data_IF_979992811628
#
_entry.id   IF_979992811628
#
_cell.length_a   1.000
_cell.length_b   1.000
_cell.length_c   1.000
_cell.angle_alpha   90.00
_cell.angle_beta   90.00
_cell.angle_gamma   90.00
#
_symmetry.space_group_name_H-M   'P 1'
#
loop_
_entity.id
_entity.type
_entity.pdbx_description
1 polymer ?
#
# COMPACT_ATOMS: atom_id res chain seq x y z
N UNK A 1 -7.48 -25.13 -32.29
CA UNK A 1 -8.95 -24.59 -32.27
C UNK A 1 -9.70 -25.83 -32.18
N UNK A 2 -10.83 -25.61 -31.00
CA UNK A 2 -11.79 -26.86 -29.94
C UNK A 2 -12.60 -26.97 -31.41
N UNK A 3 -13.35 -26.75 -32.42
CA UNK A 3 -14.28 -26.81 -33.74
C UNK A 3 -15.49 -27.31 -33.23
N UNK A 4 -15.84 -26.61 -31.95
CA UNK A 4 -17.41 -26.57 -31.53
C UNK A 4 -18.04 -25.24 -31.66
N UNK A 5 -18.80 -25.14 -32.35
CA UNK A 5 -20.25 -24.62 -33.09
C UNK A 5 -20.45 -23.94 -30.78
N UNK A 6 -20.72 -22.05 -31.65
CA UNK A 6 -21.14 -22.08 -30.75
C UNK A 6 -22.36 -21.91 -29.77
N UNK A 7 -22.93 -22.06 -30.12
CA UNK A 7 -24.46 -22.47 -29.77
C UNK A 7 -24.81 -24.21 -28.88
N UNK A 8 -23.36 -25.07 -29.07
CA UNK A 8 -22.92 -25.77 -28.55
C UNK A 8 -22.29 -26.22 -26.92
N UNK A 9 -21.85 -24.61 -26.73
CA UNK A 9 -21.66 -24.86 -25.47
C UNK A 9 -22.55 -24.42 -24.19
N UNK A 10 -22.27 -25.84 -22.95
CA UNK A 10 -22.88 -25.10 -22.28
C UNK A 10 -23.49 -24.17 -21.07
N UNK A 11 -24.55 -23.69 -21.17
CA UNK A 11 -24.84 -21.98 -20.44
C UNK A 11 -23.43 -21.66 -19.73
N UNK A 12 -23.71 -22.75 -18.96
CA UNK A 12 -23.07 -22.45 -17.82
C UNK A 12 -21.15 -22.62 -17.60
N UNK A 13 -20.87 -22.72 -19.11
CA UNK A 13 -19.76 -22.69 -18.89
C UNK A 13 -19.27 -21.31 -20.24
N UNK A 14 -20.70 -20.98 -20.35
CA UNK A 14 -20.44 -18.94 -20.81
C UNK A 14 -20.75 -18.07 -19.76
N UNK A 15 -20.85 -18.60 -18.19
CA UNK A 15 -21.01 -17.50 -17.24
C UNK A 15 -19.34 -17.65 -16.22
N UNK A 16 -19.11 -16.63 -16.11
CA UNK A 16 -17.72 -16.36 -14.79
C UNK A 16 -18.56 -15.69 -13.98
N UNK A 17 -18.59 -16.71 -13.05
CA UNK A 17 -19.38 -15.94 -11.35
C UNK A 17 -18.06 -16.01 -10.63
N UNK A 18 -17.35 -14.90 -10.98
CA UNK A 18 -16.07 -14.26 -9.45
C UNK A 18 -16.51 -12.91 -8.48
N UNK A 19 -16.54 -13.06 -7.54
CA UNK A 19 -16.19 -11.95 -6.82
C UNK A 19 -15.56 -10.84 -7.33
N UNK A 20 -16.10 -9.85 -7.62
CA UNK A 20 -15.76 -8.72 -7.75
C UNK A 20 -15.48 -7.37 -6.92
N UNK A 21 -14.78 -6.66 -7.35
CA UNK A 21 -15.37 -5.01 -6.40
C UNK A 21 -14.38 -4.35 -7.12
N UNK A 22 -15.89 -3.15 -7.57
CA UNK A 22 -15.82 -1.93 -8.39
C UNK A 22 -15.21 -0.63 -7.51
N UNK A 23 -14.25 -0.33 -7.96
CA UNK A 23 -13.57 0.50 -7.10
C UNK A 23 -12.93 2.08 -8.12
N UNK A 24 -13.74 2.97 -8.11
CA UNK A 24 -13.25 4.40 -8.36
C UNK A 24 -11.97 5.13 -8.36
N UNK A 25 -11.02 5.30 -9.36
CA UNK A 25 -9.38 6.20 -9.09
C UNK A 25 -9.83 6.80 -10.49
N UNK A 26 -10.47 8.39 -9.38
CA UNK A 26 -10.21 9.38 -10.80
C UNK A 26 -11.21 9.11 -11.79
N UNK A 27 -11.42 9.60 -12.76
CA UNK A 27 -12.31 9.79 -13.56
C UNK A 27 -12.76 8.83 -14.80
N UNK A 28 -11.77 7.42 -14.61
CA UNK A 28 -11.71 6.15 -14.93
C UNK A 28 -12.18 5.00 -14.18
N UNK A 29 -13.26 4.33 -14.32
CA UNK A 29 -13.70 2.90 -13.72
C UNK A 29 -12.46 1.89 -14.15
N UNK A 30 -11.87 1.19 -13.05
CA UNK A 30 -10.60 0.38 -13.34
C UNK A 30 -11.71 -0.76 -12.65
N UNK A 31 -12.17 -1.81 -13.65
CA UNK A 31 -12.49 -3.32 -12.38
C UNK A 31 -11.60 -3.97 -12.58
N UNK A 32 -11.46 -4.55 -11.42
CA UNK A 32 -10.48 -5.58 -11.05
C UNK A 32 -11.33 -6.63 -10.64
N UNK A 33 -11.18 -8.00 -11.53
CA UNK A 33 -11.60 -9.46 -11.31
C UNK A 33 -10.95 -10.15 -10.90
N UNK A 34 -10.77 -11.13 -9.89
CA UNK A 34 -10.70 -11.65 -9.23
C UNK A 34 -9.44 -11.00 -8.14
N UNK A 35 -8.86 -12.61 -7.09
CA UNK A 35 -8.21 -12.24 -6.49
C UNK A 35 -6.34 -12.08 -6.42
N UNK A 36 -7.06 -10.57 -7.60
CA UNK A 36 -5.46 -9.80 -7.77
C UNK A 36 -5.20 -9.22 -6.26
N UNK A 37 -4.38 -10.11 -5.77
CA UNK A 37 -3.46 -9.83 -4.56
C UNK A 37 -1.88 -8.63 -5.83
N UNK A 38 -2.73 -7.30 -5.12
CA UNK A 38 -1.98 -6.03 -5.52
C UNK A 38 -0.44 -5.85 -6.11
N UNK A 39 0.57 -6.63 -6.56
CA UNK A 39 1.60 -6.97 -7.06
C UNK A 39 2.37 -5.88 -6.20
N UNK A 40 3.17 -5.53 -5.10
CA UNK A 40 3.68 -4.98 -4.22
C UNK A 40 4.10 -4.03 -4.80
N UNK A 41 3.44 -2.64 -3.92
CA UNK A 41 4.14 -1.27 -5.07
C UNK A 41 5.76 -1.00 -4.83
N UNK A 42 6.42 -0.79 -5.49
CA UNK A 42 7.50 -0.70 -5.50
C UNK A 42 7.72 0.70 -5.00
N UNK A 43 7.16 1.50 -5.20
CA UNK A 43 7.25 2.83 -4.84
C UNK A 43 7.43 2.98 -2.96
N UNK A 44 6.05 2.07 -2.60
CA UNK A 44 5.68 1.70 -1.10
C UNK A 44 6.79 1.24 -0.94
N UNK A 45 7.86 0.12 -1.26
CA UNK A 45 9.15 -0.65 -0.69
C UNK A 45 10.19 0.56 -0.86
N UNK A 46 10.18 1.24 -1.56
CA UNK A 46 11.05 2.19 -1.51
C UNK A 46 11.03 3.35 -0.02
N UNK A 47 9.81 4.14 -0.34
CA UNK A 47 9.52 4.51 0.76
C UNK A 47 9.70 4.53 2.19
N UNK A 48 9.50 2.79 2.44
CA UNK A 48 9.87 2.06 3.63
C UNK A 48 11.06 2.53 4.20
N UNK A 49 11.85 1.66 2.79
CA UNK A 49 13.41 1.95 3.40
C UNK A 49 13.91 3.21 3.12
N UNK A 50 13.21 3.96 2.69
CA UNK A 50 13.80 5.75 2.92
C UNK A 50 13.24 6.32 4.69
N UNK A 51 12.30 5.87 4.44
CA UNK A 51 11.80 5.93 6.18
C UNK A 51 12.83 5.34 6.96
N UNK A 52 13.19 4.17 6.94
CA UNK A 52 14.04 3.61 8.41
C UNK A 52 15.43 4.48 7.94
N UNK A 53 16.01 4.98 6.69
CA UNK A 53 16.73 5.56 6.09
C UNK A 53 17.24 6.64 7.14
N UNK A 54 15.82 7.55 6.89
CA UNK A 54 15.84 9.41 7.54
C UNK A 54 15.81 8.37 8.91
N UNK A 55 15.07 7.62 9.59
CA UNK A 55 15.00 7.71 11.33
C UNK A 55 16.02 7.41 11.79
N UNK A 56 16.55 6.50 11.28
CA UNK A 56 18.48 6.60 11.54
C UNK A 56 19.10 7.39 11.48
N UNK A 57 19.47 8.51 10.52
CA UNK A 57 19.94 9.54 10.58
C UNK A 57 19.34 10.49 11.27
N UNK A 58 18.53 10.89 12.09
CA UNK A 58 17.37 11.91 13.16
C UNK A 58 18.60 11.31 14.03
N UNK A 59 18.15 10.01 14.47
CA UNK A 59 18.58 9.16 15.73
C UNK A 59 20.09 9.40 15.77
N UNK A 60 20.93 9.40 14.89
CA UNK A 60 22.45 9.88 15.07
C UNK A 60 22.52 11.29 15.18
N UNK A 61 21.22 12.39 15.01
CA UNK A 61 21.60 13.54 15.32
C UNK A 61 21.86 14.16 13.99
N UNK A 62 21.40 13.42 12.87
CA UNK A 62 21.79 14.50 11.48
C UNK A 62 20.34 15.31 11.56
N UNK A 63 20.56 16.60 11.51
CA UNK A 63 19.47 17.50 11.06
C UNK A 63 18.40 17.36 10.28
N UNK A 64 16.96 17.77 10.26
CA UNK A 64 15.65 17.29 9.31
C UNK A 64 16.45 18.30 8.27
N UNK A 65 17.17 19.09 8.46
CA UNK A 65 17.11 20.01 7.05
C UNK A 65 18.42 20.04 6.61
N UNK A 66 18.99 19.09 6.78
CA UNK A 66 19.96 18.49 5.91
C UNK A 66 20.15 17.15 5.38
N UNK A 67 19.12 16.28 5.92
CA UNK A 67 18.60 15.59 5.09
C UNK A 67 17.24 15.91 4.08
N UNK A 68 16.50 16.24 4.22
CA UNK A 68 15.88 17.38 3.59
C UNK A 68 16.39 18.10 2.51
N UNK A 69 17.51 18.59 2.50
CA UNK A 69 18.30 19.67 0.99
C UNK A 69 18.83 18.37 0.66
N UNK A 70 19.82 17.38 0.60
CA UNK A 70 20.09 16.12 0.55
C UNK A 70 18.97 15.61 -0.70
N UNK A 71 17.78 15.17 0.13
CA UNK A 71 16.55 14.91 -0.56
C UNK A 71 16.06 15.40 -1.85
N UNK A 72 16.40 16.85 -1.88
CA UNK A 72 15.88 18.33 -2.13
C UNK A 72 14.79 17.90 -2.69
N UNK A 73 13.88 17.82 -1.04
CA UNK A 73 12.38 17.79 -0.74
C UNK A 73 12.33 18.94 0.33
N UNK A 74 10.45 19.34 1.04
CA UNK A 74 10.41 20.19 1.95
C UNK A 74 10.90 19.06 3.04
N UNK A 75 11.32 19.86 4.53
CA UNK A 75 11.87 19.05 5.75
C UNK A 75 10.19 18.50 6.24
N UNK A 76 8.64 18.82 5.65
CA UNK A 76 7.91 18.13 5.63
C UNK A 76 7.70 17.08 5.25
N UNK A 77 8.17 16.75 4.12
CA UNK A 77 8.50 15.62 3.56
C UNK A 77 8.70 14.55 3.94
N UNK A 78 10.06 14.45 4.69
CA UNK A 78 10.93 13.88 5.72
C UNK A 78 10.09 13.49 6.66
N UNK A 79 9.51 14.45 7.26
CA UNK A 79 9.08 14.03 8.90
C UNK A 79 7.82 13.25 8.82
N UNK A 80 6.53 13.38 7.53
CA UNK A 80 5.58 12.90 7.76
C UNK A 80 6.09 11.29 7.31
N UNK A 81 7.03 11.46 6.56
CA UNK A 81 7.52 9.75 5.56
C UNK A 81 8.23 8.98 6.64
N UNK A 82 8.96 9.47 7.58
CA UNK A 82 9.89 8.94 8.36
C UNK A 82 9.17 8.02 9.17
N UNK A 83 7.65 8.84 10.03
CA UNK A 83 6.59 7.94 10.61
C UNK A 83 6.61 6.41 10.04
N UNK A 84 6.32 6.21 8.74
CA UNK A 84 6.37 5.12 8.37
C UNK A 84 7.11 4.01 8.81
N UNK A 85 8.62 4.03 9.32
CA UNK A 85 9.48 3.29 10.08
C UNK A 85 8.98 3.10 11.35
N UNK A 86 8.06 3.49 12.14
CA UNK A 86 7.32 3.28 13.05
C UNK A 86 6.16 2.54 13.44
N UNK A 87 5.61 2.16 11.76
CA UNK A 87 4.56 1.30 12.20
C UNK A 87 4.85 -0.03 12.58
N UNK A 88 3.41 -0.46 13.33
CA UNK A 88 3.87 -1.78 13.79
C UNK A 88 4.50 -3.19 12.63
N UNK A 89 5.13 -4.19 12.93
CA UNK A 89 6.14 -4.87 12.15
C UNK A 89 4.66 -6.03 11.15
N UNK A 90 3.81 -6.00 11.75
CA UNK A 90 2.63 -6.92 10.72
C UNK A 90 1.79 -5.79 10.17
N UNK A 91 1.84 -4.69 9.83
CA UNK A 91 2.01 -3.72 8.80
C UNK A 91 2.52 -3.71 7.55
N UNK A 92 4.15 -3.44 7.95
CA UNK A 92 5.27 -3.11 7.62
C UNK A 92 5.16 -5.05 6.97
N UNK A 93 5.03 -6.12 6.93
CA UNK A 93 4.88 -7.23 6.64
C UNK A 93 3.96 -7.16 5.70
N UNK A 94 3.11 -6.94 5.81
CA UNK A 94 1.52 -6.89 4.73
C UNK A 94 2.04 -6.01 3.45
N UNK A 95 2.47 -4.77 3.59
CA UNK A 95 3.17 -3.41 2.99
C UNK A 95 3.85 -4.48 2.12
N UNK A 96 5.17 -5.07 2.64
CA UNK A 96 5.92 -6.00 1.92
C UNK A 96 5.39 -6.64 0.78
N UNK A 97 4.66 -7.71 1.61
CA UNK A 97 3.98 -8.51 0.56
C UNK A 97 2.71 -8.72 0.20
N UNK A 98 2.66 -7.20 -0.20
CA UNK A 98 1.06 -6.51 -0.81
C UNK A 98 -0.22 -7.44 -0.42
N UNK A 99 -0.42 -7.74 0.59
CA UNK A 99 -1.19 -8.01 1.52
C UNK A 99 -1.91 -7.24 2.68
N UNK A 100 -1.70 -5.97 2.10
CA UNK A 100 -2.27 -4.90 3.21
C UNK A 100 -3.47 -4.20 2.60
N UNK A 101 -4.41 -4.31 3.76
CA UNK A 101 -6.30 -3.90 3.01
C UNK A 101 -5.97 -2.40 2.28
N UNK A 102 -6.91 -2.54 0.87
CA UNK A 102 -6.41 -1.62 -0.01
C UNK A 102 -6.83 -0.34 0.15
N UNK A 103 -7.56 0.28 1.17
CA UNK A 103 -7.67 1.34 1.53
C UNK A 103 -6.08 2.14 2.55
N UNK A 104 -5.62 1.04 2.47
CA UNK A 104 -3.94 1.45 3.21
C UNK A 104 -2.71 1.92 2.24
N UNK A 105 -3.23 3.23 1.65
CA UNK A 105 -2.35 3.57 0.71
C UNK A 105 -1.02 4.62 1.62
N UNK A 106 -0.33 4.59 0.86
CA UNK A 106 1.09 5.47 1.85
C UNK A 106 0.28 6.97 1.80
N UNK A 107 -0.60 7.58 0.76
CA UNK A 107 -1.21 9.10 0.96
C UNK A 107 -2.07 8.97 2.42
N UNK A 108 -2.63 7.57 3.01
CA UNK A 108 -3.20 7.35 4.39
C UNK A 108 -2.51 7.29 5.44
N UNK A 109 -1.43 6.71 4.78
CA UNK A 109 -0.28 6.56 5.92
C UNK A 109 0.31 8.25 6.77
N UNK A 110 0.59 8.75 5.68
CA UNK A 110 1.07 10.23 6.18
C UNK A 110 0.42 11.07 6.43
N UNK A 111 -0.78 10.75 6.23
CA UNK A 111 -1.75 11.66 5.86
C UNK A 111 -2.49 12.15 7.95
N UNK A 112 -2.36 10.99 8.44
CA UNK A 112 -2.38 10.73 10.01
C UNK A 112 -1.27 10.61 11.08
N UNK A 113 -1.58 11.22 12.61
CA UNK A 113 -1.20 10.87 13.37
C UNK A 113 -1.54 8.81 13.71
N UNK A 114 -0.56 8.09 14.05
CA UNK A 114 -0.44 7.47 14.31
C UNK A 114 -0.51 6.95 15.72
N UNK A 115 -1.51 6.12 16.40
CA UNK A 115 -1.44 5.63 17.51
C UNK A 115 0.28 4.99 17.93
N UNK A 116 0.62 5.22 19.23
CA UNK A 116 2.31 4.93 19.40
C UNK A 116 1.82 3.57 19.85
N UNK A 117 1.39 3.20 20.26
CA UNK A 117 0.65 1.53 20.54
C UNK A 117 0.39 0.48 19.06
N UNK A 118 1.14 -0.63 18.88
CA UNK A 118 1.40 -1.02 17.91
C UNK A 118 -0.42 -2.29 17.44
N UNK A 119 -0.87 -2.29 18.94
CA UNK A 119 -2.42 -3.28 18.19
C UNK A 119 -3.10 -2.21 18.49
N UNK A 120 -3.30 -1.37 19.10
CA UNK A 120 -4.06 0.03 18.17
C UNK A 120 -3.79 0.10 16.97
N UNK A 121 -2.45 1.00 15.98
CA UNK A 121 -2.66 0.70 15.05
C UNK A 121 -2.67 -0.12 14.38
N UNK A 122 -2.74 -1.64 14.70
CA UNK A 122 -2.87 -2.83 13.63
C UNK A 122 -4.92 -3.07 13.62
N UNK A 123 -5.42 -2.58 14.94
CA UNK A 123 -6.73 -2.36 15.11
C UNK A 123 -7.32 -0.83 13.98
N UNK A 124 -6.25 0.13 14.17
CA UNK A 124 -7.19 1.05 13.22
C UNK A 124 -6.84 1.31 11.65
N UNK A 125 -5.79 0.32 11.50
CA UNK A 125 -5.71 0.08 10.25
C UNK A 125 -6.55 -1.19 9.60
N UNK A 126 -7.30 -1.93 10.34
CA UNK A 126 -8.20 -2.87 9.88
C UNK A 126 -7.19 -4.63 10.26
N UNK A 127 -6.25 -4.51 10.54
CA UNK A 127 -5.19 -6.17 10.99
C UNK A 127 -5.50 -6.81 12.14
N UNK A 128 -6.82 -6.56 12.58
CA UNK A 128 -7.53 -7.53 14.17
C UNK A 128 -8.51 -8.39 13.57
#
# INVERSE_FOLDING_TARGET
MLGIPADQLPPDLLQVIAPFDLRRRGVETKIIVGDAHPDPDPHFHAMLIRAHGWARELKSGVQLSNIAHREKVPGSFIRNRTQLAFLSPKIQAAILEGTQPPELTLKRLVSITHPLDWAEQERFFGFS
#
